data_IF_689839095879
#
_entry.id   IF_689839095879
#
_cell.length_a   1.000
_cell.length_b   1.000
_cell.length_c   1.000
_cell.angle_alpha   90.00
_cell.angle_beta   90.00
_cell.angle_gamma   90.00
#
_symmetry.space_group_name_H-M   'P 1'
#
loop_
_entity.id
_entity.type
_entity.pdbx_description
1 polymer ?
#
# COMPACT_ATOMS: atom_id res chain seq x y z
N UNK A 1 -5.71 16.93 -3.49
CA UNK A 1 -5.77 16.32 -1.77
C UNK A 1 -4.37 16.36 -1.68
N UNK A 2 -4.15 16.61 -0.45
CA UNK A 2 -2.82 16.27 -0.09
C UNK A 2 -2.70 14.92 0.05
N UNK A 3 -0.99 14.45 0.45
CA UNK A 3 -0.91 12.97 0.29
C UNK A 3 -1.06 12.61 1.49
N UNK A 4 -0.89 13.07 2.85
CA UNK A 4 -1.75 12.76 3.83
C UNK A 4 -2.96 12.34 3.83
N UNK A 5 -4.25 13.34 3.61
CA UNK A 5 -5.71 13.56 3.00
C UNK A 5 -5.94 11.77 2.61
N UNK A 6 -4.87 11.57 0.88
CA UNK A 6 -5.16 10.70 0.36
C UNK A 6 -5.00 9.08 1.23
N UNK A 7 -3.77 9.02 1.75
CA UNK A 7 -3.60 8.09 2.81
C UNK A 7 -4.63 7.55 3.76
N UNK A 8 -4.70 8.77 4.36
CA UNK A 8 -6.24 8.50 5.65
C UNK A 8 -7.35 7.77 4.81
N UNK A 9 -7.82 8.52 3.59
CA UNK A 9 -8.62 8.11 2.94
C UNK A 9 -8.64 6.57 2.52
N UNK A 10 -7.73 6.15 1.72
CA UNK A 10 -7.52 4.26 1.59
C UNK A 10 -7.53 3.39 2.74
N UNK A 11 -6.66 4.15 3.62
CA UNK A 11 -6.37 3.61 5.36
C UNK A 11 -8.05 3.59 5.93
N UNK A 12 -9.14 4.12 5.83
CA UNK A 12 -10.63 4.22 6.40
C UNK A 12 -11.17 3.15 5.38
N UNK A 13 -11.06 3.28 4.10
CA UNK A 13 -11.48 2.25 2.98
C UNK A 13 -11.41 0.93 3.23
N UNK A 14 -9.80 0.57 3.54
CA UNK A 14 -9.48 -0.52 3.76
C UNK A 14 -10.39 -1.07 5.04
N UNK A 15 -10.47 -0.16 6.23
CA UNK A 15 -10.47 -0.73 7.70
C UNK A 15 -12.01 -0.79 7.14
N UNK A 16 -12.76 -0.10 6.70
CA UNK A 16 -14.09 -0.53 6.46
C UNK A 16 -14.60 -1.87 5.58
N UNK A 17 -13.55 -2.38 4.79
CA UNK A 17 -13.59 -3.27 4.88
C UNK A 17 -13.34 -5.17 4.97
N UNK A 18 -12.61 -4.54 6.48
CA UNK A 18 -12.45 -5.53 7.32
C UNK A 18 -10.65 -5.67 7.36
N UNK A 19 -9.76 -5.40 6.83
CA UNK A 19 -8.59 -5.25 6.69
C UNK A 19 -8.00 -4.19 7.99
N UNK A 20 -6.99 -5.22 8.68
CA UNK A 20 -6.06 -4.29 9.59
C UNK A 20 -5.14 -4.01 9.05
N UNK A 21 -4.82 -2.20 9.34
CA UNK A 21 -4.14 -1.67 8.59
C UNK A 21 -2.79 -1.37 9.35
N UNK A 22 -1.37 -1.72 9.15
CA UNK A 22 -0.30 -1.73 10.54
C UNK A 22 0.04 -0.16 9.24
N UNK A 23 0.51 1.24 9.62
CA UNK A 23 1.22 2.02 8.89
C UNK A 23 2.80 2.36 9.45
N UNK A 24 3.76 1.98 8.61
CA UNK A 24 5.39 2.26 8.64
C UNK A 24 5.31 3.15 9.19
N UNK A 25 6.15 3.13 10.04
CA UNK A 25 7.14 4.86 11.14
C UNK A 25 8.21 5.14 10.12
N UNK A 26 8.28 5.65 9.10
CA UNK A 26 10.12 6.07 8.97
C UNK A 26 10.82 6.54 9.60
N UNK A 27 12.10 6.10 10.63
CA UNK A 27 13.07 6.48 11.32
C UNK A 27 14.30 6.15 11.07
N UNK A 28 15.25 6.77 11.35
CA UNK A 28 16.55 6.14 11.05
C UNK A 28 16.74 4.69 10.87
N UNK A 29 16.64 4.29 11.75
CA UNK A 29 16.58 2.73 11.79
C UNK A 29 15.56 1.45 10.66
N UNK A 30 14.36 2.68 10.04
CA UNK A 30 13.78 1.92 8.79
C UNK A 30 14.36 1.44 7.93
N UNK A 31 14.76 0.17 6.98
CA UNK A 31 15.19 -0.16 6.17
C UNK A 31 14.61 0.21 4.62
N UNK A 32 15.74 1.02 4.04
CA UNK A 32 15.34 1.55 2.75
C UNK A 32 14.47 1.09 2.08
N UNK A 33 12.97 1.42 1.33
CA UNK A 33 12.50 0.37 0.63
C UNK A 33 11.17 -0.11 1.49
N UNK A 34 10.99 -0.05 3.02
CA UNK A 34 10.23 -0.29 3.28
C UNK A 34 8.84 0.16 3.26
N UNK A 35 7.60 -0.56 2.71
CA UNK A 35 6.39 -0.19 2.64
C UNK A 35 5.90 0.49 3.81
N UNK A 36 4.83 1.50 2.99
CA UNK A 36 4.41 2.49 3.88
C UNK A 36 2.89 1.83 5.20
N UNK A 37 2.58 0.82 4.15
CA UNK A 37 1.73 0.34 4.75
C UNK A 37 1.30 -1.42 4.66
N UNK A 38 1.26 -2.17 5.84
CA UNK A 38 0.89 -3.34 6.15
C UNK A 38 -0.35 -3.62 5.75
N UNK A 39 -0.65 -4.74 5.47
CA UNK A 39 -2.35 -4.85 5.59
C UNK A 39 -2.88 -6.21 5.59
N UNK A 40 -3.64 -6.61 6.68
CA UNK A 40 -3.62 -8.26 6.65
C UNK A 40 -5.68 -8.42 7.04
N UNK A 41 -5.94 -9.74 6.16
CA UNK A 41 -7.29 -10.08 6.78
C UNK A 41 -7.59 -11.44 6.38
N UNK A 42 -7.58 -11.97 7.36
CA UNK A 42 -8.07 -14.10 7.16
C UNK A 42 -6.79 -14.70 6.49
N UNK A 43 -5.83 -14.69 6.83
CA UNK A 43 -4.96 -15.43 6.10
C UNK A 43 -4.55 -14.49 4.72
N UNK A 44 -4.70 -13.52 4.18
CA UNK A 44 -4.52 -12.64 3.64
C UNK A 44 -3.38 -11.49 3.32
N UNK A 45 -2.78 -11.21 3.25
CA UNK A 45 -1.50 -9.99 3.96
C UNK A 45 -1.19 -9.45 2.14
N UNK A 46 -0.86 -8.22 2.09
CA UNK A 46 -0.43 -7.06 1.37
C UNK A 46 0.39 -6.29 2.00
N UNK A 47 1.01 -5.37 0.68
CA UNK A 47 2.57 -4.30 1.11
C UNK A 47 1.44 -2.81 0.11
N UNK A 48 1.62 -2.14 0.75
CA UNK A 48 1.04 -0.53 0.14
C UNK A 48 2.27 0.09 -0.25
N UNK A 49 2.54 0.60 -1.05
CA UNK A 49 3.46 1.79 -0.85
C UNK A 49 2.87 3.03 -2.07
N UNK A 50 2.37 4.41 -0.94
CA UNK A 50 1.74 5.45 -1.30
C UNK A 50 2.53 6.07 -2.67
N UNK A 51 2.12 6.82 -3.68
CA UNK A 51 2.57 7.86 -4.29
C UNK A 51 2.07 8.56 -4.45
N UNK A 52 2.10 9.89 -4.58
CA UNK A 52 1.94 11.14 -4.95
C UNK A 52 1.00 11.20 -6.07
N UNK A 53 1.23 10.26 -7.04
CA UNK A 53 0.97 10.45 -8.51
C UNK A 53 1.21 9.30 -9.28
N UNK A 54 0.71 8.95 -10.22
CA UNK A 54 1.61 8.11 -11.30
C UNK A 54 2.77 8.14 -11.65
N UNK A 55 3.32 9.18 -11.58
CA UNK A 55 5.07 9.51 -12.12
C UNK A 55 5.25 9.87 -11.05
N UNK A 56 5.00 9.88 -10.00
CA UNK A 56 5.97 9.84 -8.94
C UNK A 56 7.18 8.99 -9.14
N UNK A 57 8.26 9.45 -8.61
CA UNK A 57 10.06 8.61 -8.67
C UNK A 57 9.33 7.59 -7.49
N UNK A 58 10.40 6.30 -8.40
CA UNK A 58 10.50 5.07 -6.87
C UNK A 58 11.47 5.01 -6.35
N UNK A 59 11.82 5.22 -5.25
CA UNK A 59 13.30 4.54 -4.58
C UNK A 59 14.07 3.34 -4.44
N UNK A 60 15.10 3.23 -4.33
CA UNK A 60 15.62 2.28 -4.41
C UNK A 60 14.83 1.49 -3.39
N UNK A 61 14.57 0.27 -3.71
CA UNK A 61 14.24 -0.80 -3.25
C UNK A 61 13.14 -1.01 -2.66
N UNK A 62 12.09 0.24 -3.39
CA UNK A 62 10.82 0.03 -3.41
C UNK A 62 10.44 -0.92 -4.68
N UNK A 63 10.36 -0.60 -5.47
CA UNK A 63 9.68 -1.93 -6.41
C UNK A 63 10.51 -3.18 -5.90
N UNK A 64 11.43 -3.79 -5.85
CA UNK A 64 11.99 -4.73 -5.29
C UNK A 64 10.75 -5.43 -4.20
N UNK A 65 10.77 -4.56 -3.01
CA UNK A 65 9.62 -4.77 -2.17
C UNK A 65 8.03 -5.16 -2.62
N UNK A 66 7.85 -4.16 -3.22
CA UNK A 66 6.65 -4.81 -4.05
C UNK A 66 6.63 -5.74 -5.17
N UNK A 67 7.52 -5.65 -5.92
CA UNK A 67 7.32 -6.94 -6.31
C UNK A 67 7.70 -8.64 -5.72
N UNK A 68 8.41 -8.32 -4.48
CA UNK A 68 8.41 -9.84 -3.08
C UNK A 68 6.89 -9.74 -2.95
N UNK A 69 6.39 -8.73 -2.38
CA UNK A 69 4.74 -8.93 -1.94
C UNK A 69 3.99 -9.49 -2.80
N UNK A 70 3.98 -8.93 -4.41
CA UNK A 70 3.01 -9.31 -5.18
C UNK A 70 3.67 -11.09 -5.61
N UNK A 71 4.20 -11.54 -5.50
CA UNK A 71 4.99 -13.05 -5.90
C UNK A 71 4.51 -13.79 -4.40
N UNK A 72 4.57 -13.38 -3.61
CA UNK A 72 4.13 -13.93 -1.97
C UNK A 72 2.58 -13.77 -1.56
N UNK A 73 2.31 -12.88 -2.10
CA UNK A 73 0.54 -12.53 -1.88
C UNK A 73 0.34 -11.23 -2.73
N UNK A 74 0.04 -9.92 -1.75
CA UNK A 74 -0.12 -9.03 -3.21
C UNK A 74 0.30 -8.09 -2.78
N UNK A 75 0.81 -6.73 -3.44
CA UNK A 75 1.42 -5.79 -3.30
C UNK A 75 1.31 -4.49 -4.31
N UNK A 76 1.00 -3.31 -4.02
CA UNK A 76 1.03 -2.32 -5.10
C UNK A 76 1.81 -1.39 -4.63
N UNK A 77 1.84 -0.32 -5.92
CA UNK A 77 1.75 1.28 -5.37
C UNK A 77 0.60 2.21 -5.58
N UNK A 78 0.18 3.00 -4.79
CA UNK A 78 -1.16 3.14 -4.75
C UNK A 78 -1.13 4.40 -4.62
N UNK A 79 -1.70 5.39 -5.96
CA UNK A 79 -1.65 6.96 -6.16
C UNK A 79 -3.24 7.42 -6.32
N UNK A 80 -3.58 8.26 -6.40
CA UNK A 80 -4.96 8.59 -6.43
C UNK A 80 -5.45 8.16 -7.86
N UNK A 81 -4.89 8.18 -9.03
CA UNK A 81 -4.93 7.71 -10.21
C UNK A 81 -5.79 6.37 -10.36
N UNK A 82 -5.03 4.98 -9.54
CA UNK A 82 -5.21 3.73 -9.81
C UNK A 82 -6.07 3.48 -8.20
N UNK A 83 -6.44 4.82 -7.04
CA UNK A 83 -7.13 4.09 -6.24
C UNK A 83 -8.30 3.12 -6.22
N UNK A 84 -9.58 3.37 -7.53
CA UNK A 84 -10.43 2.56 -8.03
C UNK A 84 -10.28 1.48 -8.58
N UNK A 85 -9.18 1.20 -9.00
CA UNK A 85 -8.55 -0.09 -9.67
C UNK A 85 -8.06 -0.86 -8.51
N UNK A 86 -7.22 -0.13 -7.52
CA UNK A 86 -7.08 -1.18 -6.60
C UNK A 86 -7.88 -1.59 -5.38
N UNK A 87 -9.14 -0.63 -5.36
CA UNK A 87 -10.42 -1.25 -4.66
C UNK A 87 -10.70 -2.68 -5.14
N UNK A 88 -11.22 -2.46 -6.81
CA UNK A 88 -11.64 -3.60 -7.24
C UNK A 88 -10.87 -5.11 -7.34
N UNK A 89 -9.61 -4.53 -7.32
CA UNK A 89 -8.72 -6.04 -7.29
C UNK A 89 -8.71 -6.28 -5.68
N UNK A 90 -8.54 -5.73 -4.57
CA UNK A 90 -8.93 -6.19 -3.65
C UNK A 90 -10.16 -6.49 -2.83
N UNK A 91 -11.38 -6.10 -3.31
CA UNK A 91 -12.23 -6.97 -3.31
C UNK A 91 -12.64 -8.17 -3.96
N UNK A 92 -12.53 -8.63 -5.06
CA UNK A 92 -12.08 -9.71 -6.12
C UNK A 92 -10.77 -10.86 -5.21
N UNK A 93 -9.98 -10.15 -4.58
CA UNK A 93 -9.13 -11.42 -4.31
C UNK A 93 -10.00 -11.71 -2.50
N UNK A 94 -10.59 -11.65 -1.97
CA UNK A 94 -11.31 -12.22 -0.23
C UNK A 94 -12.39 -11.77 -0.40
#
# INVERSE_FOLDING_TARGET
MREADFQAKCIKWLRSKGFKCYKQQMNATTRVGTPDLFIFKEGFWGWIEFKKSKNSPKRPGQEQNIAWAQENSWGAFVYPENFEQIKDELENLI
#
